data_IF_376732086356
#
_entry.id   IF_376732086356
#
_cell.length_a   1.000
_cell.length_b   1.000
_cell.length_c   1.000
_cell.angle_alpha   90.00
_cell.angle_beta   90.00
_cell.angle_gamma   90.00
#
_symmetry.space_group_name_H-M   'P 1'
#
loop_
_entity.id
_entity.type
_entity.pdbx_description
1 polymer ?
#
# COMPACT_ATOMS: atom_id res chain seq x y z
N UNK A 1 -20.72 14.49 -26.59
CA UNK A 1 -21.07 14.91 -24.88
C UNK A 1 -19.59 14.30 -24.30
N UNK A 2 -18.89 14.82 -23.40
CA UNK A 2 -17.69 14.43 -22.84
C UNK A 2 -18.29 13.34 -21.65
N UNK A 3 -17.99 12.30 -21.22
CA UNK A 3 -18.71 11.24 -19.90
C UNK A 3 -17.87 12.23 -18.91
N UNK A 4 -18.40 12.77 -18.64
CA UNK A 4 -18.12 13.17 -16.99
C UNK A 4 -17.20 12.03 -16.26
N UNK A 5 -16.16 11.63 -16.30
CA UNK A 5 -15.09 11.07 -15.22
C UNK A 5 -15.62 10.85 -14.09
N UNK A 6 -16.53 10.39 -13.10
CA UNK A 6 -17.05 9.93 -12.06
C UNK A 6 -15.76 9.99 -11.45
N UNK A 7 -15.57 10.91 -10.21
CA UNK A 7 -14.25 10.65 -9.41
C UNK A 7 -14.50 9.63 -8.72
N UNK A 8 -13.51 8.32 -8.51
CA UNK A 8 -13.56 7.10 -7.69
C UNK A 8 -14.42 7.67 -6.32
N UNK A 9 -14.94 6.65 -5.08
CA UNK A 9 -15.78 7.06 -4.14
C UNK A 9 -14.43 7.40 -3.17
N UNK A 10 -13.53 6.72 -3.84
CA UNK A 10 -12.05 6.58 -2.56
C UNK A 10 -11.06 7.45 -2.76
N UNK A 11 -11.37 8.41 -3.41
CA UNK A 11 -10.07 9.89 -3.81
C UNK A 11 -10.82 11.35 -3.58
N UNK A 12 -10.02 12.07 -3.00
CA UNK A 12 -10.76 13.11 -3.00
C UNK A 12 -10.12 14.47 -3.66
N UNK A 13 -10.81 15.57 -4.67
CA UNK A 13 -9.95 16.29 -4.96
C UNK A 13 -9.34 17.76 -4.07
N UNK A 14 -10.01 17.05 -2.99
CA UNK A 14 -8.79 17.98 -1.96
C UNK A 14 -7.65 18.15 -1.90
N UNK A 15 -7.25 19.10 -1.57
CA UNK A 15 -5.23 19.27 -1.23
C UNK A 15 -5.10 18.21 0.10
N UNK A 16 -4.15 17.51 -0.28
CA UNK A 16 -3.49 17.07 1.23
C UNK A 16 -2.78 17.76 1.63
N UNK A 17 -3.12 18.52 2.32
CA UNK A 17 -3.05 19.76 3.53
C UNK A 17 -3.53 19.75 5.32
N UNK A 18 -2.65 19.63 5.92
CA UNK A 18 -3.55 19.70 6.92
C UNK A 18 -4.09 18.20 7.50
N UNK A 19 -4.61 17.93 8.55
CA UNK A 19 -5.29 16.66 9.02
C UNK A 19 -6.18 16.06 8.43
N UNK A 20 -6.90 14.96 8.15
CA UNK A 20 -7.71 14.52 7.83
C UNK A 20 -8.86 14.24 8.91
N UNK A 21 -10.04 14.72 8.43
CA UNK A 21 -11.47 14.24 9.38
C UNK A 21 -11.26 12.43 9.83
N UNK A 22 -11.25 12.82 11.44
CA UNK A 22 -10.85 11.35 12.17
C UNK A 22 -12.55 11.02 13.11
N UNK A 23 -13.46 11.43 12.38
CA UNK A 23 -14.53 10.58 12.53
C UNK A 23 -14.86 8.78 12.48
N UNK A 24 -15.63 8.33 12.57
CA UNK A 24 -15.53 6.64 12.16
C UNK A 24 -16.23 6.73 10.89
N UNK A 25 -16.96 7.86 10.57
CA UNK A 25 -17.57 7.55 8.99
C UNK A 25 -16.75 7.64 8.19
N UNK A 26 -15.48 8.93 8.31
CA UNK A 26 -14.66 9.07 7.97
C UNK A 26 -13.68 8.06 7.54
N UNK A 27 -13.52 6.83 8.95
CA UNK A 27 -12.97 5.85 8.47
C UNK A 27 -13.15 4.57 7.47
N UNK A 28 -15.05 4.99 7.96
CA UNK A 28 -15.36 3.68 6.87
C UNK A 28 -15.63 3.66 5.51
N UNK A 29 -15.41 5.92 5.06
CA UNK A 29 -15.22 5.71 4.20
C UNK A 29 -14.01 6.51 3.84
N UNK A 30 -13.07 6.24 3.99
CA UNK A 30 -11.70 6.73 3.66
C UNK A 30 -11.54 7.23 1.95
N UNK A 31 -10.88 8.48 1.97
CA UNK A 31 -10.70 9.07 0.86
C UNK A 31 -9.32 9.84 0.59
N UNK A 32 -8.19 9.28 -0.12
CA UNK A 32 -6.93 9.81 -0.49
C UNK A 32 -7.80 11.16 -0.90
N UNK A 33 -6.28 11.96 -0.37
CA UNK A 33 -6.34 13.80 -0.58
C UNK A 33 -5.80 13.93 -2.09
N UNK A 34 -5.92 15.10 -2.77
CA UNK A 34 -4.83 15.18 -4.23
C UNK A 34 -3.48 15.43 -3.73
N UNK A 35 -2.67 15.33 -4.23
CA UNK A 35 -1.25 15.50 -4.14
C UNK A 35 -1.23 17.19 -5.64
N UNK A 36 -0.87 18.18 -5.07
CA UNK A 36 -0.83 19.23 -6.09
C UNK A 36 0.80 19.89 -6.26
N UNK A 37 1.46 19.04 -6.42
CA UNK A 37 3.08 19.50 -6.93
C UNK A 37 3.76 19.28 -7.82
N UNK A 38 4.54 19.89 -8.16
CA UNK A 38 5.02 19.72 -9.59
C UNK A 38 6.47 18.83 -9.49
N UNK A 39 6.18 17.76 -10.14
CA UNK A 39 7.00 16.69 -9.79
C UNK A 39 7.93 16.79 -11.37
N UNK A 40 8.93 16.90 -11.83
CA UNK A 40 10.20 16.35 -12.52
C UNK A 40 10.33 14.59 -12.37
N UNK A 41 10.06 13.97 -13.57
CA UNK A 41 10.34 12.37 -13.35
C UNK A 41 11.99 11.90 -13.70
N UNK A 42 12.48 11.37 -12.96
CA UNK A 42 13.99 11.18 -13.14
C UNK A 42 14.26 9.63 -13.67
N UNK A 43 13.60 8.48 -12.54
CA UNK A 43 14.21 7.52 -13.33
C UNK A 43 13.31 5.77 -13.12
N UNK A 44 13.18 5.14 -13.85
CA UNK A 44 12.48 3.85 -13.12
C UNK A 44 13.43 3.70 -12.44
N UNK A 45 12.78 2.84 -11.46
CA UNK A 45 13.23 2.28 -10.08
C UNK A 45 13.30 1.08 -9.64
N UNK A 46 12.12 0.77 -10.37
CA UNK A 46 11.04 -0.80 -9.89
C UNK A 46 9.67 -0.71 -10.65
N UNK A 47 9.11 -2.41 -10.56
CA UNK A 47 7.82 -2.58 -11.52
C UNK A 47 7.42 -3.70 -10.75
N UNK A 48 6.38 -3.57 -10.55
CA UNK A 48 5.48 -5.51 -10.34
C UNK A 48 4.18 -5.17 -10.76
N UNK A 49 3.64 -6.14 -10.26
CA UNK A 49 1.98 -6.57 -10.67
C UNK A 49 0.86 -5.64 -10.97
N UNK A 50 1.24 -4.14 -9.84
CA UNK A 50 0.40 -3.09 -10.10
C UNK A 50 0.64 -2.26 -10.70
N UNK A 51 1.87 -1.97 -11.03
CA UNK A 51 2.40 -0.23 -11.41
C UNK A 51 3.87 -0.60 -11.50
N UNK A 52 4.69 0.64 -12.15
CA UNK A 52 5.81 0.82 -11.96
C UNK A 52 5.89 2.16 -10.69
N UNK A 53 7.16 2.16 -10.54
CA UNK A 53 7.47 3.03 -9.37
C UNK A 53 9.08 3.85 -10.45
N UNK A 54 8.68 5.60 -10.06
CA UNK A 54 9.39 6.34 -10.63
C UNK A 54 10.29 6.67 -9.62
N UNK A 55 11.38 7.38 -9.60
CA UNK A 55 11.61 8.11 -8.71
C UNK A 55 11.51 9.78 -9.36
N UNK A 56 11.40 10.39 -8.89
CA UNK A 56 11.08 12.21 -8.78
C UNK A 56 11.45 12.82 -7.92
N UNK A 57 11.44 14.57 -8.54
CA UNK A 57 11.71 15.40 -7.55
C UNK A 57 10.12 16.27 -7.92
N UNK A 58 9.88 16.57 -6.61
CA UNK A 58 8.92 17.37 -6.23
C UNK A 58 9.94 18.99 -6.21
N UNK A 59 9.58 19.78 -7.28
CA UNK A 59 10.08 21.12 -7.71
C UNK A 59 9.93 21.95 -6.44
N UNK A 60 9.30 22.28 -6.11
CA UNK A 60 8.86 22.81 -4.98
C UNK A 60 9.14 22.98 -3.55
N UNK A 61 9.66 21.44 -3.16
CA UNK A 61 9.83 21.31 -2.23
C UNK A 61 11.55 21.07 -1.81
N UNK A 62 11.90 20.54 -3.21
CA UNK A 62 13.53 20.23 -3.74
C UNK A 62 13.78 18.81 -3.08
N UNK A 63 12.59 18.03 -2.37
CA UNK A 63 12.74 16.54 -2.24
C UNK A 63 12.57 15.80 -3.12
N UNK A 64 13.22 14.25 -3.10
CA UNK A 64 13.24 13.31 -3.97
C UNK A 64 11.92 12.44 -3.51
N UNK A 65 11.60 12.21 -4.26
CA UNK A 65 10.01 11.10 -4.11
C UNK A 65 9.88 10.27 -4.89
N UNK A 66 9.57 9.25 -4.74
CA UNK A 66 8.69 7.94 -5.29
C UNK A 66 7.87 7.82 -6.06
N UNK A 67 7.19 7.88 -7.31
CA UNK A 67 5.85 8.30 -8.16
C UNK A 67 5.53 6.53 -8.05
N UNK A 68 4.56 6.17 -7.66
CA UNK A 68 3.97 4.45 -7.91
C UNK A 68 2.93 5.07 -8.94
N UNK A 69 3.26 4.24 -10.63
CA UNK A 69 2.06 4.74 -11.45
C UNK A 69 1.44 3.30 -11.53
N UNK A 70 0.06 3.11 -11.55
CA UNK A 70 -0.52 2.22 -11.91
C UNK A 70 -1.09 1.60 -13.60
N UNK A 71 -0.96 0.56 -13.68
CA UNK A 71 -1.63 0.21 -14.73
C UNK A 71 -2.84 -0.01 -15.29
N UNK A 72 -4.25 0.48 -14.67
CA UNK A 72 -5.23 0.28 -15.08
C UNK A 72 -5.59 1.77 -13.84
N UNK A 73 -6.48 2.26 -14.75
CA UNK A 73 -7.26 3.56 -14.53
C UNK A 73 -8.56 3.33 -13.79
N UNK A 74 -9.46 1.73 -14.67
CA UNK A 74 -10.34 1.81 -13.94
C UNK A 74 -10.78 0.05 -12.79
N UNK A 75 -11.56 -0.23 -12.77
CA UNK A 75 -11.68 -1.69 -11.87
C UNK A 75 -11.19 -2.89 -12.63
N UNK A 76 -10.56 -3.17 -12.84
CA UNK A 76 -10.24 -4.53 -14.18
C UNK A 76 -11.58 -5.39 -13.80
N UNK A 77 -11.96 -6.07 -14.96
CA UNK A 77 -13.31 -6.86 -15.24
C UNK A 77 -12.40 -8.46 -13.78
N UNK A 78 -13.52 -8.91 -13.57
CA UNK A 78 -13.17 -10.33 -12.78
C UNK A 78 -12.72 -11.07 -13.51
N UNK A 79 -11.48 -12.47 -12.90
CA UNK A 79 -10.61 -13.11 -13.86
C UNK A 79 -11.48 -14.08 -14.32
N UNK A 80 -12.74 -13.97 -14.11
CA UNK A 80 -13.76 -15.21 -15.03
C UNK A 80 -14.42 -14.52 -16.08
N UNK A 81 -14.40 -13.14 -16.47
CA UNK A 81 -15.03 -12.32 -17.71
C UNK A 81 -13.87 -12.79 -18.76
N UNK A 82 -14.16 -13.48 -19.66
CA UNK A 82 -13.70 -13.62 -20.97
C UNK A 82 -14.41 -12.94 -21.81
N UNK A 83 -13.95 -11.99 -22.88
CA UNK A 83 -14.24 -11.86 -24.04
C UNK A 83 -13.50 -12.95 -25.16
N UNK A 84 -14.23 -13.76 -25.92
CA UNK A 84 -13.08 -13.74 -26.99
C UNK A 84 -12.44 -12.88 -27.81
N UNK A 85 -11.16 -13.07 -27.65
CA UNK A 85 -10.59 -12.33 -28.13
C UNK A 85 -9.14 -13.43 -28.50
N UNK A 86 -8.78 -13.95 -29.60
CA UNK A 86 -7.86 -15.10 -30.23
C UNK A 86 -6.67 -13.31 -30.84
N UNK A 87 -5.34 -13.79 -29.82
CA UNK A 87 -4.38 -13.02 -30.27
C UNK A 87 -3.40 -14.13 -30.34
N UNK A 88 -3.17 -14.19 -31.78
CA UNK A 88 -1.80 -15.30 -32.66
C UNK A 88 -0.96 -15.42 -31.63
N UNK A 89 -0.38 -16.94 -31.83
CA UNK A 89 0.88 -17.53 -31.21
C UNK A 89 1.95 -17.16 -32.32
N UNK A 90 2.61 -16.00 -32.03
CA UNK A 90 3.90 -15.52 -32.41
C UNK A 90 4.77 -14.92 -31.03
N UNK A 91 5.53 -16.20 -30.32
CA UNK A 91 5.98 -16.23 -29.46
C UNK A 91 7.71 -16.28 -29.76
N UNK A 92 7.78 -14.73 -30.53
CA UNK A 92 9.39 -14.91 -30.60
C UNK A 92 10.57 -15.24 -29.01
N UNK A 93 11.56 -16.47 -29.30
CA UNK A 93 11.83 -16.87 -27.80
C UNK A 93 12.99 -15.77 -27.57
N UNK A 94 13.42 -15.14 -28.26
CA UNK A 94 14.68 -14.53 -27.80
C UNK A 94 15.06 -12.96 -26.98
N UNK A 95 13.58 -12.70 -26.22
CA UNK A 95 13.33 -11.61 -25.92
C UNK A 95 13.66 -11.91 -24.16
N UNK A 96 14.71 -11.68 -23.26
CA UNK A 96 15.12 -12.59 -22.02
C UNK A 96 13.90 -11.81 -20.75
N UNK A 97 13.88 -10.05 -21.32
CA UNK A 97 12.64 -8.81 -20.52
C UNK A 97 11.36 -9.50 -20.76
N UNK A 98 10.63 -10.48 -21.67
CA UNK A 98 9.32 -10.84 -21.46
C UNK A 98 9.42 -11.86 -20.53
N UNK A 99 9.99 -12.22 -20.03
CA UNK A 99 9.50 -13.30 -19.27
C UNK A 99 8.88 -13.19 -17.91
N UNK A 100 8.60 -12.07 -17.77
CA UNK A 100 7.35 -11.33 -16.54
C UNK A 100 6.14 -10.90 -16.65
N UNK A 101 6.06 -10.97 -17.53
CA UNK A 101 4.65 -10.46 -18.33
C UNK A 101 3.59 -11.38 -17.95
N UNK A 102 2.96 -11.07 -16.91
CA UNK A 102 1.06 -11.65 -17.07
C UNK A 102 1.71 -12.88 -16.36
N UNK A 103 1.91 -13.74 -14.88
CA UNK A 103 0.91 -14.57 -14.23
C UNK A 103 0.33 -14.38 -13.21
N UNK A 104 -0.35 -13.24 -13.29
CA UNK A 104 -1.86 -13.43 -12.47
C UNK A 104 -2.67 -14.71 -12.58
N UNK A 105 -1.48 -15.63 -11.62
CA UNK A 105 -2.35 -16.94 -11.28
C UNK A 105 -3.64 -16.98 -10.18
N UNK A 106 -4.49 -17.47 -10.91
CA UNK A 106 -5.46 -17.78 -10.42
C UNK A 106 -6.13 -18.17 -8.93
N UNK A 107 -7.17 -17.01 -9.00
CA UNK A 107 -8.31 -17.26 -7.77
C UNK A 107 -9.63 -17.32 -8.71
N UNK A 108 -10.17 -17.78 -8.45
CA UNK A 108 -11.84 -18.65 -9.31
C UNK A 108 -12.56 -17.59 -7.89
N UNK A 109 -13.62 -16.71 -8.65
CA UNK A 109 -14.78 -16.12 -7.90
C UNK A 109 -14.05 -15.18 -7.17
N UNK A 110 -13.14 -14.55 -6.98
CA UNK A 110 -12.72 -12.67 -6.67
C UNK A 110 -13.84 -11.36 -6.91
N UNK A 111 -14.03 -10.94 -6.00
CA UNK A 111 -14.34 -9.68 -6.70
C UNK A 111 -13.40 -9.09 -6.99
N UNK A 112 -14.03 -7.96 -7.19
CA UNK A 112 -12.56 -6.94 -8.94
C UNK A 112 -11.21 -6.55 -8.17
N UNK A 113 -9.98 -6.74 -8.05
CA UNK A 113 -8.69 -6.73 -7.15
C UNK A 113 -8.68 -5.60 -8.23
N UNK A 114 -8.60 -4.20 -7.42
CA UNK A 114 -8.15 -2.91 -7.83
C UNK A 114 -6.82 -2.11 -7.21
N UNK A 115 -5.73 -2.11 -7.47
CA UNK A 115 -4.55 -2.16 -6.79
C UNK A 115 -4.56 -0.51 -6.42
N UNK A 116 -4.94 0.23 -7.19
CA UNK A 116 -5.00 2.29 -6.92
C UNK A 116 -6.44 2.29 -5.95
N UNK A 117 -7.15 1.51 -5.88
CA UNK A 117 -7.93 1.91 -4.75
C UNK A 117 -7.93 1.08 -3.26
N UNK A 118 -7.54 -0.02 -3.28
CA UNK A 118 -6.51 -0.55 -2.12
C UNK A 118 -5.83 0.17 -1.37
N UNK A 119 -4.13 1.13 -2.13
CA UNK A 119 -3.71 1.47 -1.92
C UNK A 119 -4.22 3.26 -1.10
N UNK A 120 -4.60 3.63 -1.99
CA UNK A 120 -5.55 4.56 -1.75
C UNK A 120 -6.37 4.53 -0.62
N UNK A 121 -7.64 3.18 -0.18
CA UNK A 121 -7.99 3.38 0.95
C UNK A 121 -6.58 3.03 2.42
N UNK A 122 -5.65 2.64 2.04
CA UNK A 122 -4.74 1.76 2.95
C UNK A 122 -4.14 3.12 3.40
N UNK A 123 -4.18 4.06 2.32
CA UNK A 123 -3.22 5.68 2.94
C UNK A 123 -3.64 6.46 3.83
N UNK A 124 -5.16 6.50 3.23
CA UNK A 124 -5.88 7.34 3.67
C UNK A 124 -6.53 6.83 5.30
N UNK A 125 -6.62 5.72 5.59
CA UNK A 125 -6.69 5.34 6.90
C UNK A 125 -5.36 5.24 7.55
N UNK A 126 -4.21 5.15 7.12
CA UNK A 126 -3.05 4.97 7.66
C UNK A 126 -2.53 6.60 8.34
N UNK A 127 -3.42 7.18 7.69
CA UNK A 127 -2.86 9.35 7.79
C UNK A 127 -3.61 9.41 8.79
N UNK A 128 -5.18 8.82 8.99
CA UNK A 128 -6.17 9.08 9.82
C UNK A 128 -5.17 8.41 11.49
N UNK A 129 -5.11 6.81 11.29
CA UNK A 129 -4.60 6.54 12.48
C UNK A 129 -3.52 7.61 13.22
N UNK A 130 -2.70 7.88 12.15
CA UNK A 130 -1.49 8.41 12.19
C UNK A 130 -1.61 10.35 13.51
N UNK A 131 -2.90 10.56 12.44
CA UNK A 131 -3.50 11.74 13.29
C UNK A 131 -4.18 11.54 14.19
N UNK A 132 -4.75 10.64 14.87
CA UNK A 132 -5.29 10.24 15.98
C UNK A 132 -4.23 10.37 17.50
N UNK A 133 -3.23 9.11 16.86
CA UNK A 133 -2.13 9.03 17.55
C UNK A 133 -1.71 10.23 18.18
N UNK A 134 -0.83 11.29 16.99
CA UNK A 134 -0.50 13.03 17.62
C UNK A 134 -1.24 13.54 18.01
N UNK A 135 -2.85 13.37 17.84
CA UNK A 135 -3.80 14.39 18.57
C UNK A 135 -3.68 13.75 20.34
N UNK A 136 -3.61 12.41 20.75
CA UNK A 136 -3.41 11.56 21.70
C UNK A 136 -2.31 12.41 22.42
N UNK A 137 -1.09 12.17 21.63
CA UNK A 137 -0.28 12.68 22.29
C UNK A 137 0.02 14.39 23.27
N UNK A 138 -0.84 14.89 22.32
CA UNK A 138 -0.48 16.29 21.98
C UNK A 138 -1.58 16.24 23.32
N UNK A 139 -2.77 16.17 23.62
CA UNK A 139 -3.94 16.02 24.33
C UNK A 139 -3.28 15.04 25.57
N UNK A 140 -2.02 14.60 25.81
CA UNK A 140 -2.02 13.39 27.35
C UNK A 140 -2.92 12.14 27.25
N UNK A 141 -3.60 12.26 26.22
CA UNK A 141 -4.87 10.85 25.94
C UNK A 141 -3.88 9.61 25.47
N UNK A 142 -4.49 8.33 26.00
CA UNK A 142 -4.06 7.38 25.57
C UNK A 142 -5.17 7.05 25.00
N UNK A 143 -4.59 6.16 23.73
CA UNK A 143 -5.35 5.27 22.72
C UNK A 143 -5.49 3.87 23.62
N UNK A 144 -6.21 3.32 23.76
CA UNK A 144 -6.26 1.60 24.75
C UNK A 144 -6.69 0.97 23.41
N UNK A 145 -6.11 0.04 23.25
CA UNK A 145 -6.21 -1.25 21.97
C UNK A 145 -6.15 -2.61 22.75
N UNK A 146 -6.78 -3.55 21.70
CA UNK A 146 -6.13 -5.26 22.00
C UNK A 146 -4.71 -5.30 21.33
N UNK A 147 -4.22 -5.80 22.22
CA UNK A 147 -2.27 -5.80 20.95
C UNK A 147 -2.15 -7.56 20.67
N UNK A 148 -3.72 -8.08 21.25
CA UNK A 148 -3.41 -9.31 20.59
C UNK A 148 -4.67 -9.67 20.18
N UNK A 149 -5.37 -8.82 18.77
CA UNK A 149 -6.24 -9.38 18.64
C UNK A 149 -6.60 -10.60 17.39
N UNK A 150 -7.35 -11.55 17.46
CA UNK A 150 -7.35 -12.75 17.44
C UNK A 150 -8.74 -12.94 16.35
N UNK A 151 -9.60 -12.03 16.31
CA UNK A 151 -10.80 -11.75 15.63
C UNK A 151 -10.64 -10.52 14.33
N UNK A 152 -11.34 -10.75 13.55
CA UNK A 152 -11.79 -9.50 12.81
C UNK A 152 -12.45 -8.70 13.35
N UNK A 153 -13.12 -8.52 14.37
CA UNK A 153 -14.39 -8.19 14.98
C UNK A 153 -13.20 -7.24 16.11
N UNK A 154 -12.15 -7.95 16.64
CA UNK A 154 -11.48 -7.06 17.70
C UNK A 154 -10.73 -6.61 16.73
N UNK A 155 -9.93 -6.58 15.86
CA UNK A 155 -9.15 -5.51 14.97
C UNK A 155 -10.43 -4.69 14.51
N UNK A 156 -11.46 -4.49 14.03
CA UNK A 156 -12.49 -3.71 13.86
C UNK A 156 -12.53 -2.54 14.93
N UNK A 157 -12.81 -3.40 16.08
CA UNK A 157 -13.04 -2.56 17.12
C UNK A 157 -11.75 -2.17 17.51
N UNK A 158 -10.27 -2.33 17.30
CA UNK A 158 -8.84 -1.58 17.50
C UNK A 158 -8.98 0.00 16.52
N UNK A 159 -9.16 -0.29 15.03
CA UNK A 159 -9.70 0.57 14.58
C UNK A 159 -10.93 1.78 14.90
N UNK A 160 -11.61 0.95 15.13
CA UNK A 160 -12.38 2.57 15.92
C UNK A 160 -12.15 2.91 16.68
N UNK A 161 -11.22 2.74 17.66
CA UNK A 161 -10.82 3.18 18.72
C UNK A 161 -9.94 4.27 18.20
N UNK A 162 -9.57 4.66 17.20
CA UNK A 162 -8.51 6.05 16.35
C UNK A 162 -9.71 7.22 16.06
N UNK A 163 -11.11 6.98 16.17
CA UNK A 163 -12.03 7.67 16.45
C UNK A 163 -12.14 8.49 16.62
N UNK A 164 -13.21 9.84 16.81
CA UNK A 164 -13.52 11.06 17.79
C UNK A 164 -14.63 10.00 18.76
N UNK A 165 -15.49 8.99 17.96
CA UNK A 165 -16.70 8.67 18.82
C UNK A 165 -16.05 7.41 19.53
N UNK A 166 -14.96 7.22 19.78
CA UNK A 166 -14.16 6.29 20.51
C UNK A 166 -14.27 6.44 22.15
N UNK A 167 -14.05 8.04 22.46
CA UNK A 167 -14.26 8.34 23.61
C UNK A 167 -15.09 7.85 24.36
N UNK A 168 -16.36 7.49 23.85
CA UNK A 168 -18.04 7.37 24.64
C UNK A 168 -18.31 5.67 25.31
N UNK A 169 -17.02 4.70 24.98
CA UNK A 169 -16.87 3.58 25.34
C UNK A 169 -16.29 3.39 26.85
N UNK A 170 -17.27 2.98 27.75
CA UNK A 170 -16.57 2.07 28.98
C UNK A 170 -15.74 0.65 28.36
N UNK A 171 -14.73 0.69 28.70
CA UNK A 171 -13.32 0.12 28.21
C UNK A 171 -13.73 -1.51 29.51
N UNK A 172 -14.02 -2.51 28.22
CA UNK A 172 -13.67 -3.66 28.97
C UNK A 172 -12.47 -3.75 29.17
N UNK A 173 -11.90 -3.34 30.43
CA UNK A 173 -10.78 -2.76 31.34
C UNK A 173 -9.35 -3.79 31.34
N UNK A 174 -9.61 -4.93 31.50
CA UNK A 174 -8.88 -6.24 31.00
C UNK A 174 -8.12 -6.49 30.51
N UNK A 175 -8.59 -6.12 28.87
CA UNK A 175 -7.99 -6.78 28.07
C UNK A 175 -7.47 -5.62 26.80
N UNK A 176 -7.80 -4.10 27.16
CA UNK A 176 -7.11 -3.11 26.47
C UNK A 176 -5.89 -2.51 27.11
N UNK A 177 -4.65 -1.99 26.35
CA UNK A 177 -3.73 -1.69 26.54
C UNK A 177 -3.14 -0.80 25.73
N UNK A 178 -2.39 0.68 26.91
CA UNK A 178 -2.10 1.76 25.92
C UNK A 178 -1.39 1.47 24.28
N UNK A 179 -1.97 1.63 23.58
CA UNK A 179 -1.10 1.68 22.13
C UNK A 179 -0.07 2.75 21.91
N UNK A 180 1.47 2.59 21.77
CA UNK A 180 2.40 3.56 21.97
C UNK A 180 3.64 2.86 20.62
N UNK A 181 3.36 2.74 19.47
CA UNK A 181 3.84 2.04 18.19
C UNK A 181 5.10 2.76 17.92
N UNK A 182 5.92 2.30 18.00
CA UNK A 182 7.36 3.06 17.35
C UNK A 182 7.79 2.34 15.57
N UNK A 183 6.65 2.98 15.08
CA UNK A 183 6.86 2.51 14.06
C UNK A 183 7.33 3.63 12.71
N UNK A 184 8.05 3.25 11.72
CA UNK A 184 7.82 4.55 10.52
C UNK A 184 7.23 4.14 8.73
N UNK A 185 6.09 4.54 9.14
CA UNK A 185 5.63 4.27 7.89
C UNK A 185 6.06 5.58 6.53
N UNK A 186 6.12 4.77 5.82
CA UNK A 186 6.70 5.69 4.35
C UNK A 186 5.47 7.00 4.48
N UNK A 187 5.76 8.21 4.14
CA UNK A 187 5.04 9.22 4.00
C UNK A 187 4.62 9.21 2.36
N UNK A 188 2.92 9.61 2.62
CA UNK A 188 1.88 9.61 1.47
C UNK A 188 1.75 10.90 1.32
N UNK A 189 2.52 11.58 -0.28
CA UNK A 189 1.93 13.02 -0.28
C UNK A 189 0.27 12.99 -0.85
N UNK A 190 0.01 12.23 -1.30
CA UNK A 190 -1.74 12.00 -2.16
C UNK A 190 -1.64 11.50 -3.07
N UNK A 191 -2.53 11.09 -3.63
CA UNK A 191 -3.23 10.70 -5.60
C UNK A 191 -2.83 11.76 -6.63
N UNK A 192 -2.17 11.53 -7.75
CA UNK A 192 -1.91 12.37 -8.84
C UNK A 192 -2.24 11.59 -10.26
N UNK A 193 -1.91 12.49 -11.34
CA UNK A 193 -2.22 11.96 -12.81
C UNK A 193 -1.04 12.25 -13.42
N UNK A 194 -0.79 11.00 -14.00
CA UNK A 194 0.54 10.99 -15.34
C UNK A 194 0.00 11.46 -16.33
N UNK A 195 0.40 12.20 -17.78
CA UNK A 195 0.03 11.71 -19.05
C UNK A 195 1.24 10.56 -19.49
N UNK A 196 0.24 9.79 -20.12
CA UNK A 196 1.42 8.84 -21.09
C UNK A 196 2.65 9.59 -21.61
N UNK A 197 2.39 10.71 -22.07
CA UNK A 197 3.32 11.46 -22.71
C UNK A 197 4.53 11.60 -22.46
N UNK A 198 4.53 12.20 -20.57
CA UNK A 198 4.93 12.41 -19.74
C UNK A 198 6.08 10.96 -19.26
N UNK A 199 5.19 10.42 -19.07
CA UNK A 199 5.85 8.77 -18.68
C UNK A 199 6.77 8.24 -19.73
N UNK A 200 6.49 8.20 -21.36
CA UNK A 200 7.00 7.86 -22.20
C UNK A 200 8.41 8.68 -22.64
N UNK A 201 8.23 10.11 -21.90
CA UNK A 201 9.87 11.39 -22.77
C UNK A 201 10.45 10.88 -21.82
N UNK A 202 10.56 10.10 -20.70
CA UNK A 202 11.63 9.74 -19.60
C UNK A 202 11.77 7.88 -19.78
N UNK A 203 10.84 7.35 -20.35
CA UNK A 203 10.94 5.63 -20.36
C UNK A 203 10.30 5.35 -22.06
N UNK A 204 10.97 4.00 -22.57
CA UNK A 204 10.45 3.70 -23.54
C UNK A 204 9.31 3.04 -23.50
N UNK A 205 8.25 3.28 -23.87
CA UNK A 205 6.98 2.77 -23.23
C UNK A 205 6.81 0.87 -22.56
N UNK A 206 6.58 0.79 -21.47
CA UNK A 206 6.34 -0.63 -21.07
C UNK A 206 5.12 -0.75 -21.54
N UNK A 207 5.43 -2.16 -22.51
CA UNK A 207 4.42 -2.62 -23.09
C UNK A 207 2.86 -3.05 -22.61
N UNK A 208 2.99 -2.78 -21.05
CA UNK A 208 2.30 -3.17 -20.07
C UNK A 208 0.52 -2.00 -19.33
N UNK A 209 1.13 -0.83 -20.25
CA UNK A 209 0.25 -0.22 -19.91
C UNK A 209 -1.04 0.14 -20.74
N UNK A 210 -2.06 0.34 -20.21
CA UNK A 210 -3.82 0.14 -21.21
C UNK A 210 -3.26 1.11 -22.19
N UNK A 211 -4.25 1.41 -22.96
CA UNK A 211 -4.30 2.76 -23.90
C UNK A 211 -5.17 4.31 -23.18
N UNK A 212 -4.88 4.63 -22.38
CA UNK A 212 -5.30 5.73 -21.37
C UNK A 212 -3.93 6.67 -21.81
N UNK A 213 -4.84 8.15 -22.08
CA UNK A 213 -4.16 9.32 -21.94
C UNK A 213 -3.20 9.57 -20.88
N UNK A 214 -4.03 9.35 -19.72
CA UNK A 214 -3.57 9.75 -18.29
C UNK A 214 -3.52 8.28 -17.26
N UNK A 215 -2.49 8.10 -16.05
CA UNK A 215 -2.81 6.96 -15.39
C UNK A 215 -2.49 7.98 -14.09
N UNK A 216 -3.14 7.05 -13.18
CA UNK A 216 -3.43 7.61 -11.95
C UNK A 216 -1.71 6.68 -11.11
N UNK A 217 -1.60 7.94 -9.99
CA UNK A 217 -0.51 7.50 -9.10
C UNK A 217 -0.39 8.10 -7.67
N UNK A 218 0.41 7.39 -7.39
CA UNK A 218 0.59 7.89 -5.78
C UNK A 218 2.00 8.71 -5.73
N UNK A 219 1.90 9.61 -4.89
CA UNK A 219 3.36 10.20 -4.33
C UNK A 219 3.99 9.79 -2.87
N UNK A 220 4.87 9.27 -2.93
CA UNK A 220 5.74 8.72 -1.74
C UNK A 220 6.52 9.43 -2.01
N UNK A 221 7.34 9.84 -0.14
CA UNK A 221 8.56 9.56 0.44
C UNK A 221 9.52 8.64 -0.67
N UNK A 222 10.95 9.01 -1.26
CA UNK A 222 11.65 8.34 -1.80
C UNK A 222 12.59 7.54 -0.76
N UNK A 223 12.73 6.38 -0.60
CA UNK A 223 13.14 5.37 0.58
C UNK A 223 14.37 4.89 0.21
N UNK A 224 15.46 5.20 0.49
CA UNK A 224 17.03 4.64 -0.18
C UNK A 224 17.13 3.13 0.43
N UNK A 225 17.43 2.02 -0.35
CA UNK A 225 17.74 0.96 -0.38
C UNK A 225 18.99 0.43 0.27
N UNK A 226 18.67 -0.72 1.79
CA UNK A 226 19.55 -0.66 2.46
C UNK A 226 19.67 -1.96 3.11
N UNK A 227 20.31 -2.36 4.39
CA UNK A 227 20.30 -3.83 5.16
C UNK A 227 19.00 -3.49 5.98
N UNK A 228 17.72 -4.47 5.30
CA UNK A 228 16.63 -4.91 6.03
C UNK A 228 17.23 -5.66 7.68
N UNK A 229 16.38 -4.79 8.76
CA UNK A 229 16.53 -5.38 10.23
C UNK A 229 14.89 -6.06 10.60
N UNK A 230 15.18 -7.42 11.04
CA UNK A 230 14.09 -8.44 11.40
C UNK A 230 13.63 -7.15 12.36
N UNK A 231 13.32 -7.07 13.20
CA UNK A 231 13.17 -5.96 14.88
C UNK A 231 12.11 -5.32 13.91
N UNK A 232 12.45 -4.07 12.91
CA UNK A 232 11.79 -3.09 12.32
C UNK A 232 10.50 -3.88 11.55
N UNK A 233 10.83 -4.57 10.73
CA UNK A 233 9.97 -5.48 9.72
C UNK A 233 8.34 -5.71 10.40
N UNK A 234 9.39 -6.62 11.40
CA UNK A 234 8.56 -7.39 12.49
C UNK A 234 7.51 -6.86 13.15
N UNK A 235 7.97 -4.96 13.73
CA UNK A 235 6.98 -3.82 14.37
C UNK A 235 6.50 -3.50 13.60
N UNK A 236 6.31 -3.44 12.48
CA UNK A 236 5.77 -2.44 11.33
C UNK A 236 4.53 -3.73 10.93
N UNK A 237 4.65 -4.84 11.31
CA UNK A 237 3.77 -5.91 10.63
C UNK A 237 3.26 -5.98 11.74
N UNK A 238 3.35 -5.98 12.82
CA UNK A 238 2.62 -5.85 14.44
C UNK A 238 1.92 -4.60 14.46
N UNK A 239 2.12 -3.39 13.97
CA UNK A 239 1.33 -2.37 13.79
C UNK A 239 -0.08 -2.71 12.83
N UNK A 240 0.53 -3.13 11.59
CA UNK A 240 -0.46 -3.50 10.46
C UNK A 240 -1.21 -4.16 11.44
N UNK A 241 -1.40 -5.09 11.59
CA UNK A 241 -2.32 -6.20 12.53
C UNK A 241 -2.91 -5.39 13.44
N UNK A 242 -2.31 -4.83 14.60
CA UNK A 242 -2.96 -4.30 15.62
C UNK A 242 -4.16 -3.29 15.22
N UNK A 243 -3.52 -2.26 14.18
CA UNK A 243 -4.58 -1.39 14.00
C UNK A 243 -5.51 -1.90 12.84
N UNK A 244 -5.51 -3.39 12.12
CA UNK A 244 -7.13 -4.05 11.84
C UNK A 244 -6.89 -3.79 10.50
N UNK A 245 -5.62 -4.13 9.69
CA UNK A 245 -5.43 -4.43 8.79
C UNK A 245 -4.88 -5.98 8.90
N UNK A 246 -4.99 -6.94 7.58
CA UNK A 246 -4.36 -7.47 7.47
C UNK A 246 -3.10 -7.79 6.32
N UNK A 247 -1.95 -8.30 7.06
CA UNK A 247 -0.74 -8.59 6.28
C UNK A 247 -0.77 -9.50 4.47
N UNK A 248 -0.61 -9.66 3.44
CA UNK A 248 -1.39 -10.43 2.37
C UNK A 248 0.38 -11.70 2.64
N UNK A 249 1.13 -11.10 2.23
CA UNK A 249 2.48 -12.21 2.20
C UNK A 249 3.48 -11.22 2.23
N UNK A 250 4.41 -12.09 2.99
CA UNK A 250 5.82 -11.02 3.05
C UNK A 250 6.81 -11.29 1.56
N UNK A 251 6.71 -9.97 1.33
CA UNK A 251 7.55 -9.70 0.37
C UNK A 251 8.58 -8.90 0.35
N UNK A 252 9.87 -9.14 0.83
CA UNK A 252 11.05 -8.98 1.21
C UNK A 252 11.69 -7.63 0.03
N UNK A 253 11.12 -7.77 -1.31
CA UNK A 253 11.73 -6.67 -2.20
C UNK A 253 10.93 -5.81 -2.10
N UNK A 254 9.83 -5.34 -1.08
CA UNK A 254 8.91 -4.31 -0.72
C UNK A 254 9.10 -3.34 0.45
N UNK A 255 10.45 -4.33 0.64
CA UNK A 255 10.96 -3.05 2.14
C UNK A 255 12.23 -2.75 1.46
N UNK A 256 12.35 -1.36 1.75
CA UNK A 256 13.83 -0.75 1.96
C UNK A 256 14.01 -0.33 3.25
N UNK A 257 15.18 0.45 2.96
CA UNK A 257 15.84 0.85 4.17
C UNK A 257 16.28 -0.15 5.35
N UNK A 258 16.09 0.42 6.43
CA UNK A 258 16.26 -0.88 7.47
C UNK A 258 14.98 -1.59 8.06
N UNK A 259 13.64 -1.47 6.86
CA UNK A 259 12.90 -2.07 7.05
C UNK A 259 11.60 -1.22 6.91
N UNK A 260 11.08 -0.26 5.83
CA UNK A 260 10.39 0.26 5.72
C UNK A 260 9.55 -0.53 4.69
N UNK A 261 8.61 -0.80 4.56
CA UNK A 261 7.46 -0.78 3.53
C UNK A 261 7.33 0.09 2.18
N UNK A 262 7.42 -0.21 1.00
CA UNK A 262 6.67 1.09 -0.06
C UNK A 262 5.93 0.46 -1.03
N UNK A 263 5.26 -0.60 -0.73
CA UNK A 263 4.47 -1.33 -1.58
C UNK A 263 3.14 -1.19 -0.76
N UNK A 264 2.32 -0.47 -0.57
CA UNK A 264 0.89 -0.49 0.65
C UNK A 264 -0.08 -1.70 0.11
N UNK A 265 0.11 -2.19 -1.39
CA UNK A 265 -0.90 -3.01 -1.38
C UNK A 265 -1.21 -4.46 -1.11
N UNK A 266 0.46 -4.78 0.03
CA UNK A 266 0.37 -5.65 0.91
C UNK A 266 0.54 -5.80 2.36
N UNK A 267 -0.62 -4.77 2.30
CA UNK A 267 -1.85 -4.45 3.48
C UNK A 267 -3.39 -4.57 3.10
N UNK A 268 -4.43 -5.19 3.51
CA UNK A 268 -5.97 -5.28 3.12
C UNK A 268 -6.41 -4.93 4.48
N UNK A 269 -7.34 -3.93 4.45
CA UNK A 269 -8.10 -3.10 5.60
C UNK A 269 -9.40 -4.30 5.80
N UNK A 270 -9.35 -4.77 7.28
CA UNK A 270 -10.33 -5.63 7.16
C UNK A 270 -11.98 -5.26 6.81
N UNK A 271 -12.29 -3.99 7.20
CA UNK A 271 -13.64 -3.39 7.47
C UNK A 271 -14.09 -2.80 6.14
N UNK A 272 -13.56 -3.15 4.74
CA UNK A 272 -13.45 -2.52 3.40
C UNK A 272 -14.33 -3.79 2.64
N UNK A 273 -14.65 -4.52 3.62
CA UNK A 273 -15.77 -5.99 3.12
C UNK A 273 -14.87 -6.69 1.91
N UNK A 274 -13.70 -6.73 1.82
CA UNK A 274 -13.42 -7.47 1.01
C UNK A 274 -12.66 -9.20 0.82
N UNK A 275 -14.45 -9.60 0.53
CA UNK A 275 -14.80 -10.61 0.89
C UNK A 275 -13.76 -11.88 1.07
N UNK A 276 -13.09 -11.91 -0.39
CA UNK A 276 -11.85 -13.12 -0.83
C UNK A 276 -11.00 -13.42 0.42
N UNK A 277 -10.46 -12.20 1.17
CA UNK A 277 -9.33 -12.47 2.28
C UNK A 277 -10.19 -13.30 3.54
N UNK A 278 -11.49 -13.58 2.98
CA UNK A 278 -12.70 -14.17 4.66
C UNK A 278 -11.51 -15.74 4.54
N UNK A 279 -10.90 -16.10 3.81
CA UNK A 279 -10.65 -17.44 3.72
C UNK A 279 -9.42 -17.80 4.82
N UNK A 280 -9.12 -16.21 5.15
CA UNK A 280 -7.91 -16.44 6.03
C UNK A 280 -8.29 -15.64 7.09
N UNK A 281 -8.13 -17.11 8.60
CA UNK A 281 -8.73 -16.50 10.02
C UNK A 281 -7.75 -15.38 10.20
N UNK A 282 -8.33 -14.26 10.40
CA UNK A 282 -7.49 -13.51 10.96
C UNK A 282 -6.65 -13.42 11.82
N UNK A 283 -6.64 -14.35 12.86
CA UNK A 283 -5.86 -14.83 14.04
C UNK A 283 -4.80 -15.98 12.97
N UNK A 284 -5.07 -16.57 12.22
CA UNK A 284 -3.48 -17.55 11.33
C UNK A 284 -3.36 -16.04 10.49
N UNK A 285 -3.39 -15.33 9.96
CA UNK A 285 -2.84 -13.94 9.27
C UNK A 285 -1.62 -13.80 10.23
N UNK A 286 -1.68 -13.82 11.48
CA UNK A 286 -0.46 -14.06 12.86
C UNK A 286 0.32 -15.11 12.29
N UNK A 287 0.07 -16.36 12.22
CA UNK A 287 0.38 -17.47 12.07
C UNK A 287 2.00 -17.42 11.13
N UNK A 288 1.63 -16.51 10.22
CA UNK A 288 2.80 -16.44 9.15
C UNK A 288 4.16 -15.92 10.08
N UNK A 289 3.87 -14.55 11.05
CA UNK A 289 4.57 -13.93 11.74
C UNK A 289 4.90 -13.72 13.78
N UNK A 290 4.09 -15.34 13.71
CA UNK A 290 4.84 -15.53 15.57
C UNK A 290 6.08 -16.05 15.48
N UNK A 291 6.84 -17.18 14.18
CA UNK A 291 8.15 -17.83 14.16
C UNK A 291 9.12 -15.90 13.94
N UNK A 292 9.30 -14.86 14.23
CA UNK A 292 10.42 -14.19 14.93
C UNK A 292 11.65 -14.79 13.70
N UNK A 293 11.89 -15.95 14.23
CA UNK A 293 13.57 -16.48 13.50
C UNK A 293 13.12 -16.70 12.67
N UNK A 294 12.32 -17.23 12.11
CA UNK A 294 12.12 -17.40 10.51
C UNK A 294 11.95 -16.41 9.72
N UNK A 295 11.21 -15.36 10.13
CA UNK A 295 11.44 -13.57 9.18
C UNK A 295 12.85 -13.35 9.75
N UNK A 296 13.32 -13.71 10.69
CA UNK A 296 15.40 -13.11 11.03
C UNK A 296 15.71 -13.54 10.02
N UNK A 297 16.04 -15.05 9.87
CA UNK A 297 16.52 -15.90 8.66
C UNK A 297 16.25 -15.89 7.45
N UNK A 298 15.01 -15.17 7.22
CA UNK A 298 14.79 -15.01 5.78
C UNK A 298 15.05 -13.77 5.12
N UNK A 299 15.25 -12.78 5.97
CA UNK A 299 15.39 -11.47 5.85
C UNK A 299 17.14 -11.36 6.23
N UNK A 300 17.77 -12.45 6.67
CA UNK A 300 19.75 -12.79 6.71
C UNK A 300 19.44 -13.31 5.20
N UNK A 301 19.31 -14.56 5.05
CA UNK A 301 19.43 -14.76 3.54
C UNK A 301 18.80 -13.94 1.79
N UNK A 302 18.21 -13.01 2.44
CA UNK A 302 17.68 -11.78 1.88
C UNK A 302 19.17 -11.01 2.02
N UNK A 303 19.30 -9.96 2.71
CA UNK A 303 19.78 -8.86 2.66
C UNK A 303 21.88 -9.97 2.10
N UNK A 304 21.96 -10.94 2.75
CA UNK A 304 23.44 -11.75 2.19
C UNK A 304 22.92 -11.96 0.09
N UNK A 305 21.66 -11.94 -0.17
CA UNK A 305 21.65 -12.07 -1.87
C UNK A 305 21.45 -10.84 -2.30
N UNK A 306 21.25 -9.90 -1.95
CA UNK A 306 21.73 -8.52 -2.18
C UNK A 306 22.70 -7.97 -1.99
N UNK A 307 23.61 -8.14 -0.92
CA UNK A 307 24.98 -8.08 -0.92
C UNK A 307 25.72 -8.44 -2.04
N UNK A 308 25.58 -9.81 -2.25
CA UNK A 308 26.40 -10.53 -3.40
C UNK A 308 25.96 -9.79 -4.98
N UNK A 309 24.42 -9.84 -5.22
CA UNK A 309 24.03 -9.06 -6.28
C UNK A 309 25.11 -7.89 -6.81
N UNK A 310 25.16 -6.87 -6.05
CA UNK A 310 26.06 -5.38 -6.09
C UNK A 310 27.42 -5.92 -6.01
N UNK A 311 28.10 -6.63 -5.38
CA UNK A 311 29.74 -6.64 -5.74
C UNK A 311 29.54 -7.62 -7.08
N UNK A 312 28.96 -8.05 -7.65
CA UNK A 312 29.10 -8.88 -8.89
C UNK A 312 28.61 -7.86 -10.21
N UNK A 313 28.32 -6.51 -10.01
CA UNK A 313 27.74 -5.41 -11.29
C UNK A 313 28.83 -4.18 -10.83
N UNK A 314 29.96 -4.51 -10.28
CA UNK A 314 30.98 -3.72 -10.17
C UNK A 314 32.32 -4.22 -11.02
#
# INVERSE_FOLDING_TARGET
MAERYEIPSFISQDPKEGDPAITWDAFERPKLRKFYGDIVLDRYIGGGMDGIVIKARDKHRGRSVAVKVFYFNNQPPPIDARPALSISNHMDSQNPLRKKQCQAQHYKGAPRYWAFQRECINMALLEKIDTSLRLAEKSGREILLNLEPTTAREAYRNLKSFSTESCDREPEADKLKPFRPNVRINPCYGWTQLSRAAINARFQEPSAFQDEEQYFAIVYDFVLEGQLEAKNIINQLNYFHITGFLNVQLNLENWLSTGVLVDFSDIVPLHTGWKWWRKIEYRDNNFGFRDEEYIAESIRRFNERRYKSTRTAI
#
